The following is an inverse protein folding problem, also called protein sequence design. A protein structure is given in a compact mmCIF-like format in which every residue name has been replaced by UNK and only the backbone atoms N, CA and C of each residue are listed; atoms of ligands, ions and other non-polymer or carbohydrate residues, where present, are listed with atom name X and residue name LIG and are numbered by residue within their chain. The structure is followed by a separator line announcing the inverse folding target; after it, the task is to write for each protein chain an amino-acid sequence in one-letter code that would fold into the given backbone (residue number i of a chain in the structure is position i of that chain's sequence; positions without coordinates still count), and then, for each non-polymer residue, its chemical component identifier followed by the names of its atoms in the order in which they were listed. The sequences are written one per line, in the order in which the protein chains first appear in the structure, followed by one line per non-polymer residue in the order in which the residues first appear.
data_IF_141353562174
#
_entry.id   IF_141353562174
#
_cell.length_a   1.000
_cell.length_b   1.000
_cell.length_c   1.000
_cell.angle_alpha   90.00
_cell.angle_beta   90.00
_cell.angle_gamma   90.00
#
_symmetry.space_group_name_H-M   'P 1'
#
loop_
_entity.id
_entity.type
_entity.pdbx_description
1 polymer ?
#
# COMPACT_ATOMS: atom_id res chain seq x y z
N UNK A 1 -17.42 -18.89 -2.15
CA UNK A 1 -18.42 -17.98 -2.30
C UNK A 1 -17.56 -17.04 -3.67
N UNK A 2 -18.13 -16.86 -4.71
CA UNK A 2 -17.52 -16.03 -5.71
C UNK A 2 -17.37 -14.72 -5.62
N UNK A 3 -16.51 -13.95 -4.88
CA UNK A 3 -16.35 -12.36 -4.78
C UNK A 3 -16.95 -11.84 -5.99
N UNK A 4 -17.94 -10.99 -5.80
CA UNK A 4 -18.52 -10.36 -6.67
C UNK A 4 -17.67 -9.04 -6.80
N UNK A 5 -16.78 -8.29 -7.62
CA UNK A 5 -16.39 -6.74 -7.75
C UNK A 5 -16.99 -6.15 -8.92
N UNK A 6 -17.37 -5.16 -8.11
CA UNK A 6 -18.40 -4.16 -9.10
C UNK A 6 -17.66 -2.60 -8.63
N UNK A 7 -18.03 -1.53 -9.89
CA UNK A 7 -17.78 -0.09 -9.63
C UNK A 7 -19.02 0.56 -9.47
N UNK A 8 -19.92 0.09 -8.98
CA UNK A 8 -21.20 0.85 -8.07
C UNK A 8 -20.91 0.68 -6.91
N UNK A 9 -21.65 1.72 -6.22
CA UNK A 9 -21.45 2.03 -4.44
C UNK A 9 -21.96 0.97 -3.88
N UNK A 10 -21.03 0.46 -2.91
CA UNK A 10 -21.85 -0.68 -2.37
C UNK A 10 -23.08 -0.29 -1.49
N UNK A 11 -24.51 -1.38 -1.66
CA UNK A 11 -25.20 -0.95 -0.65
C UNK A 11 -24.87 -0.45 0.73
N UNK A 12 -25.05 0.56 1.82
CA UNK A 12 -24.91 0.77 2.83
C UNK A 12 -25.48 -0.52 3.88
N UNK A 13 -24.72 -1.19 4.41
CA UNK A 13 -25.06 -2.03 5.45
C UNK A 13 -26.03 -1.46 6.44
N UNK A 14 -27.22 -1.89 6.86
CA UNK A 14 -28.05 -1.64 7.93
C UNK A 14 -27.15 -1.76 9.44
N UNK A 15 -27.71 -0.76 10.40
CA UNK A 15 -26.47 -0.83 11.53
C UNK A 15 -26.55 -1.98 12.25
N UNK A 16 -27.56 -3.01 11.98
CA UNK A 16 -27.69 -4.36 12.22
C UNK A 16 -26.86 -5.47 11.76
N UNK A 17 -26.56 -5.11 10.34
CA UNK A 17 -25.43 -5.98 9.73
C UNK A 17 -24.19 -5.80 9.93
N UNK A 18 -23.90 -4.24 10.26
CA UNK A 18 -22.21 -3.96 10.45
C UNK A 18 -22.50 -4.61 12.00
N UNK A 19 -22.98 -4.88 12.87
CA UNK A 19 -23.00 -5.26 14.22
C UNK A 19 -22.60 -6.47 13.81
N UNK A 20 -23.24 -7.41 13.39
CA UNK A 20 -23.44 -8.74 13.03
C UNK A 20 -21.91 -9.45 12.39
N UNK A 21 -21.56 -8.40 11.31
CA UNK A 21 -20.13 -8.99 10.84
C UNK A 21 -18.61 -8.19 11.43
N UNK A 22 -19.03 -7.49 12.79
CA UNK A 22 -17.90 -7.12 13.46
C UNK A 22 -17.84 -8.00 14.14
N UNK A 23 -19.02 -8.70 15.06
CA UNK A 23 -19.44 -9.81 16.10
C UNK A 23 -18.61 -11.50 15.30
N UNK A 24 -19.07 -11.37 14.38
CA UNK A 24 -18.89 -12.48 13.51
C UNK A 24 -17.92 -12.60 12.12
N UNK A 25 -16.98 -11.35 12.05
CA UNK A 25 -16.19 -11.59 10.59
C UNK A 25 -14.97 -11.08 11.61
N UNK A 26 -14.79 -10.19 11.97
CA UNK A 26 -13.77 -9.32 12.85
C UNK A 26 -13.90 -10.31 13.90
N UNK A 27 -12.71 -11.21 13.98
CA UNK A 27 -12.34 -12.25 14.81
C UNK A 27 -10.91 -10.70 15.99
N UNK A 28 -11.42 -10.77 16.47
CA UNK A 28 -10.57 -9.82 18.42
C UNK A 28 -9.00 -9.36 17.26
N UNK A 29 -9.39 -8.16 16.97
CA UNK A 29 -7.97 -8.39 16.07
C UNK A 29 -7.80 -7.26 16.81
N UNK A 30 -6.57 -7.43 17.75
CA UNK A 30 -6.36 -6.04 18.02
C UNK A 30 -5.73 -4.76 17.49
N UNK A 31 -6.55 -3.48 17.24
CA UNK A 31 -6.33 -2.25 17.20
C UNK A 31 -4.84 -2.40 16.59
N UNK A 32 -3.89 -2.10 15.62
CA UNK A 32 -2.41 -1.73 15.38
C UNK A 32 -2.19 -0.36 16.27
N UNK A 33 -1.75 -0.50 17.31
CA UNK A 33 -1.28 0.69 17.82
C UNK A 33 0.21 0.72 17.12
N UNK A 34 0.37 2.61 17.40
CA UNK A 34 1.40 3.03 16.64
C UNK A 34 1.76 4.09 17.74
N UNK A 35 3.11 4.31 17.71
CA UNK A 35 4.05 5.37 18.47
C UNK A 35 3.89 6.91 17.73
N UNK A 36 3.34 7.57 18.28
CA UNK A 36 2.55 9.22 17.34
C UNK A 36 3.85 9.66 16.99
N UNK A 37 5.11 9.70 17.41
CA UNK A 37 6.48 9.69 16.76
C UNK A 37 6.68 9.29 15.70
N UNK A 38 6.44 8.11 15.61
CA UNK A 38 6.88 6.95 14.57
C UNK A 38 6.00 7.56 13.22
N UNK A 39 4.42 7.86 13.92
CA UNK A 39 3.01 8.26 12.83
C UNK A 39 3.63 9.70 12.07
N UNK A 40 3.74 10.45 12.76
CA UNK A 40 4.38 12.11 12.10
C UNK A 40 5.73 11.41 11.07
N UNK A 41 6.43 10.98 11.62
CA UNK A 41 7.72 11.09 10.86
C UNK A 41 7.56 10.07 9.62
N UNK A 42 6.22 9.45 9.70
CA UNK A 42 6.27 8.81 8.19
C UNK A 42 5.74 9.44 7.39
N UNK A 43 4.48 10.46 8.14
CA UNK A 43 3.56 11.31 7.05
C UNK A 43 4.74 12.28 6.44
N UNK A 44 5.48 12.90 7.48
CA UNK A 44 6.55 13.85 7.39
C UNK A 44 7.65 13.34 6.00
N UNK A 45 7.77 12.16 6.30
CA UNK A 45 8.74 11.63 4.98
C UNK A 45 7.71 11.40 3.43
N UNK A 46 6.57 11.45 3.46
CA UNK A 46 5.37 11.29 2.15
C UNK A 46 5.79 13.01 1.46
N UNK A 47 4.94 13.85 2.85
CA UNK A 47 4.41 14.97 2.37
C UNK A 47 6.07 15.71 1.98
N UNK A 48 7.33 15.60 2.43
CA UNK A 48 8.70 15.98 1.96
C UNK A 48 8.27 15.86 0.56
N UNK A 49 8.42 15.00 0.05
CA UNK A 49 8.36 13.95 -1.39
C UNK A 49 7.40 14.35 -2.16
N UNK A 50 6.52 15.79 -1.92
CA UNK A 50 5.54 15.85 -2.55
C UNK A 50 3.63 15.23 -2.88
N UNK A 51 3.95 14.56 -1.71
CA UNK A 51 2.32 13.92 -1.41
C UNK A 51 1.43 14.95 -0.59
N UNK A 52 -0.09 15.17 -1.50
CA UNK A 52 -1.09 15.73 -0.29
C UNK A 52 -1.08 14.71 1.26
N UNK A 53 -1.47 15.71 1.80
CA UNK A 53 -1.47 15.27 3.21
C UNK A 53 -2.59 13.43 3.74
N UNK A 54 -3.60 13.84 3.17
CA UNK A 54 -4.53 12.59 2.98
C UNK A 54 -3.82 11.54 2.54
N UNK A 55 -3.39 11.18 0.72
CA UNK A 55 -2.70 10.22 0.46
C UNK A 55 -1.22 9.55 1.59
N UNK A 56 -0.54 10.65 2.11
CA UNK A 56 0.63 10.72 3.00
C UNK A 56 -0.02 9.81 3.89
N UNK A 57 -0.81 10.04 4.59
CA UNK A 57 -1.86 9.53 5.83
C UNK A 57 -1.87 8.08 5.85
N UNK A 58 -2.68 8.03 4.36
CA UNK A 58 -2.81 6.51 4.29
C UNK A 58 -1.86 5.78 3.78
N UNK A 59 -0.85 6.10 3.05
CA UNK A 59 0.25 5.61 3.15
C UNK A 59 1.02 5.39 4.50
N UNK A 60 1.39 6.67 4.74
CA UNK A 60 2.09 5.79 6.19
C UNK A 60 1.46 5.41 7.25
N UNK A 61 0.39 4.79 6.91
CA UNK A 61 -0.28 3.95 7.78
C UNK A 61 -0.20 2.43 7.66
N UNK A 62 -0.31 2.47 6.26
CA UNK A 62 -0.21 1.00 5.44
C UNK A 62 1.24 0.43 6.01
N UNK A 63 2.25 1.25 5.39
CA UNK A 63 3.57 0.98 5.74
C UNK A 63 3.85 0.53 7.50
N UNK A 64 3.05 1.47 8.18
CA UNK A 64 3.83 1.48 9.45
C UNK A 64 2.60 -0.12 10.21
N UNK A 65 1.42 -0.36 9.05
CA UNK A 65 0.74 -1.85 9.80
C UNK A 65 1.90 -2.93 9.09
N UNK A 66 2.53 -2.95 8.55
CA UNK A 66 3.16 -4.00 7.56
C UNK A 66 4.34 -3.89 8.39
N UNK A 67 5.09 -2.70 8.92
CA UNK A 67 5.98 -2.58 9.51
C UNK A 67 5.85 -3.50 11.32
N UNK A 68 4.78 -3.07 11.35
CA UNK A 68 4.81 -4.23 12.73
C UNK A 68 4.27 -5.54 12.51
N UNK A 69 3.54 -6.31 11.27
CA UNK A 69 3.79 -7.39 11.07
C UNK A 69 4.84 -7.81 11.01
N UNK A 70 5.46 -7.19 10.20
CA UNK A 70 6.95 -7.78 9.98
C UNK A 70 8.28 -7.89 11.24
N UNK A 71 7.16 -7.21 12.24
CA UNK A 71 7.93 -7.12 13.49
C UNK A 71 9.74 -5.95 13.03
N UNK A 72 9.58 -4.66 12.23
CA UNK A 72 10.56 -4.22 11.93
C UNK A 72 10.26 -3.00 11.90
N UNK A 73 11.49 -2.09 12.20
CA UNK A 73 11.24 -1.02 12.75
C UNK A 73 11.29 0.24 11.91
N UNK A 74 9.92 0.73 11.92
CA UNK A 74 9.51 1.81 10.46
C UNK A 74 10.80 2.86 10.09
N UNK A 75 11.54 3.25 10.87
CA UNK A 75 13.08 4.11 10.48
C UNK A 75 13.84 3.45 9.57
N UNK A 76 13.58 1.90 9.75
CA UNK A 76 14.66 1.11 8.67
C UNK A 76 13.87 1.10 7.22
N UNK A 77 12.79 1.05 7.64
CA UNK A 77 11.99 1.27 6.35
C UNK A 77 11.68 2.57 5.75
N UNK A 78 11.62 3.50 6.44
CA UNK A 78 11.82 5.14 5.60
C UNK A 78 13.42 5.28 5.11
N UNK A 79 14.48 4.80 5.68
CA UNK A 79 15.70 4.66 5.11
C UNK A 79 16.15 4.19 4.01
N UNK A 80 15.39 3.15 3.53
CA UNK A 80 15.26 2.23 2.84
C UNK A 80 14.93 3.24 1.55
N UNK A 81 13.67 3.78 1.71
CA UNK A 81 12.87 4.53 0.59
C UNK A 81 13.87 5.96 0.36
N UNK A 82 14.65 6.31 1.73
CA UNK A 82 14.93 7.56 1.47
C UNK A 82 16.07 7.07 0.17
N UNK A 83 17.11 5.94 -0.48
CA UNK A 83 17.81 5.36 -0.91
C UNK A 83 17.21 5.39 -2.30
N UNK A 84 15.55 5.27 -2.32
CA UNK A 84 15.13 5.03 -4.30
C UNK A 84 14.67 5.58 -4.87
N UNK A 85 14.74 5.90 -5.88
CA UNK A 85 14.80 6.80 -6.53
C UNK A 85 13.35 7.76 -6.66
N UNK A 86 13.11 9.04 -7.44
CA UNK A 86 11.42 9.14 -6.92
C UNK A 86 10.44 8.15 -7.88
N UNK A 87 11.07 7.70 -9.46
CA UNK A 87 10.31 7.07 -10.21
C UNK A 87 10.12 5.00 -9.28
N UNK A 88 10.97 4.73 -8.65
CA UNK A 88 11.06 3.58 -7.99
C UNK A 88 10.23 4.04 -6.74
N UNK A 89 10.14 4.56 -6.27
CA UNK A 89 9.46 4.89 -4.69
C UNK A 89 7.61 5.15 -5.54
N UNK A 90 7.22 6.08 -6.74
CA UNK A 90 5.97 6.49 -7.26
C UNK A 90 5.48 4.82 -7.61
N UNK A 91 6.04 3.87 -8.20
CA UNK A 91 5.72 2.71 -8.68
C UNK A 91 5.36 1.28 -7.48
N UNK A 92 6.28 1.41 -6.47
CA UNK A 92 6.10 1.27 -5.06
C UNK A 92 4.66 1.77 -4.84
N UNK A 93 4.36 2.98 -4.51
CA UNK A 93 3.71 3.48 -3.89
C UNK A 93 2.19 2.70 -4.85
N UNK A 94 1.81 3.19 -5.92
CA UNK A 94 1.07 2.77 -6.79
C UNK A 94 0.81 0.96 -6.69
N UNK A 95 1.67 0.32 -6.23
CA UNK A 95 1.24 -1.17 -5.86
C UNK A 95 1.06 -1.21 -4.59
N UNK A 96 1.31 -0.45 -3.93
CA UNK A 96 1.19 -0.71 -2.27
C UNK A 96 -0.33 -0.51 -2.04
N UNK A 97 -1.20 0.82 -2.67
CA UNK A 97 -2.49 1.66 -3.17
C UNK A 97 -3.19 0.55 -3.81
N UNK A 98 -2.65 0.18 -4.57
CA UNK A 98 -3.91 -0.83 -5.74
C UNK A 98 -3.84 -1.76 -4.35
N UNK A 99 -2.80 -2.73 -3.89
CA UNK A 99 -3.25 -4.01 -3.00
C UNK A 99 -4.04 -3.42 -1.95
N UNK A 100 -4.28 -2.14 -1.52
CA UNK A 100 -4.82 -1.96 -0.14
C UNK A 100 -6.62 -0.91 -1.12
N UNK A 101 -6.68 -1.36 -1.82
CA UNK A 101 -7.85 -0.66 -2.41
C UNK A 101 -8.85 -1.93 -3.06
N UNK A 102 -9.82 -1.99 -3.07
CA UNK A 102 -11.20 -2.64 -3.38
C UNK A 102 -11.04 -2.84 -4.97
N UNK A 103 -10.78 -4.11 -5.41
CA UNK A 103 -10.27 -4.98 -6.19
C UNK A 103 -11.72 -4.49 -7.79
N UNK A 104 -11.73 -3.03 -7.59
CA UNK A 104 -12.91 -2.94 -8.97
C UNK A 104 -12.46 -2.14 -9.84
N UNK A 105 -11.07 -1.21 -9.73
CA UNK A 105 -10.32 -0.47 -10.54
C UNK A 105 -8.46 -0.72 -10.55
N UNK A 106 -7.59 -0.25 -11.14
CA UNK A 106 -5.88 -0.22 -10.42
C UNK A 106 -5.38 1.08 -11.27
N UNK A 107 -5.02 1.61 -10.79
CA UNK A 107 -3.97 2.85 -10.67
C UNK A 107 -2.45 2.47 -11.34
N UNK A 108 -2.42 2.70 -12.90
CA UNK A 108 -1.40 2.70 -13.62
C UNK A 108 -0.16 3.24 -13.55
N UNK A 109 0.47 2.47 -14.13
CA UNK A 109 2.25 3.11 -13.69
C UNK A 109 2.64 3.02 -15.04
N UNK A 110 3.48 4.36 -15.90
CA UNK A 110 4.01 4.22 -17.72
C UNK A 110 5.49 2.88 -17.20
N UNK A 111 5.57 1.78 -17.70
CA UNK A 111 6.70 1.61 -17.27
C UNK A 111 7.88 1.61 -18.76
N UNK A 112 8.63 2.99 -19.09
CA UNK A 112 9.47 2.78 -20.20
C UNK A 112 10.48 1.68 -20.43
N UNK A 113 10.23 0.74 -20.94
CA UNK A 113 10.52 -0.77 -21.13
C UNK A 113 11.59 0.07 -22.59
N UNK A 114 13.17 -0.27 -21.95
CA UNK A 114 14.11 -0.12 -22.50
C UNK A 114 14.16 -1.55 -23.92
N UNK A 115 14.12 -1.03 -24.91
CA UNK A 115 14.29 -2.04 -25.81
C UNK A 115 15.81 -2.57 -25.83
N UNK A 116 15.97 -4.27 -25.99
CA UNK A 116 17.36 -4.61 -25.79
C UNK A 116 17.35 -4.76 -27.32
N UNK A 117 18.47 -4.12 -27.75
CA UNK A 117 18.62 -4.70 -29.32
C UNK A 117 19.73 -5.54 -29.77
N UNK A 118 19.90 -6.11 -28.73
CA UNK A 118 21.21 -7.16 -28.75
C UNK A 118 20.17 -8.20 -28.31
N UNK A 119 20.14 -9.64 -28.69
CA UNK A 119 19.35 -11.00 -28.81
C UNK A 119 20.67 -11.72 -28.53
N UNK A 120 20.54 -11.94 -26.96
CA UNK A 120 21.39 -13.10 -26.13
C UNK A 120 21.38 -14.71 -26.57
N UNK A 121 21.79 -15.29 -27.54
CA UNK A 121 22.05 -17.09 -28.17
C UNK A 121 22.90 -17.39 -27.38
N UNK A 122 22.37 -18.26 -26.73
CA UNK A 122 23.08 -19.55 -25.56
C UNK A 122 23.53 -20.56 -26.80
N UNK A 123 25.00 -20.11 -27.38
CA UNK A 123 25.71 -21.09 -28.21
C UNK A 123 26.76 -21.68 -27.09
N UNK A 124 27.07 -22.76 -27.10
CA UNK A 124 27.86 -23.60 -26.86
C UNK A 124 28.65 -23.58 -27.80
N UNK A 125 30.35 -23.34 -27.44
CA UNK A 125 31.23 -23.89 -28.70
C UNK A 125 31.54 -25.42 -28.58
#
# INVERSE_FOLDING_TARGET
MSEFYTNLPQKEKDRLQKTIDDLTQTQYVEPFQFNANDYDTAISFFVKRGFDRQPAEETAYIILQQAKIDSVPVGQILDILTKADPVQLNELLTVVLNTNRYKSSRLGVRNNKTSRDIISRNIKA
#
